data_IF_483961002107
#
_entry.id   IF_483961002107
#
_cell.length_a   1.000
_cell.length_b   1.000
_cell.length_c   1.000
_cell.angle_alpha   90.00
_cell.angle_beta   90.00
_cell.angle_gamma   90.00
#
_symmetry.space_group_name_H-M   'P 1'
#
loop_
_entity.id
_entity.type
_entity.pdbx_description
1 polymer ?
#
# COMPACT_ATOMS: atom_id res chain seq x y z
N UNK A 1 9.52 37.78 0.28
CA UNK A 1 9.92 37.57 1.32
C UNK A 1 9.60 36.14 2.13
N UNK A 2 10.15 34.76 1.46
CA UNK A 2 9.99 33.88 1.43
C UNK A 2 10.53 33.23 2.94
N UNK A 3 9.23 32.91 3.83
CA UNK A 3 9.58 32.46 5.12
C UNK A 3 9.61 30.90 4.78
N UNK A 4 11.42 30.77 5.29
CA UNK A 4 12.34 29.30 6.24
C UNK A 4 11.09 28.67 6.41
N UNK A 5 10.84 27.32 5.89
CA UNK A 5 9.65 26.14 6.13
C UNK A 5 10.94 25.82 7.16
N UNK A 6 10.61 25.60 8.68
CA UNK A 6 11.18 25.22 9.54
C UNK A 6 11.01 23.74 9.44
N UNK A 7 11.61 22.59 8.73
CA UNK A 7 12.15 21.55 8.27
C UNK A 7 12.90 20.99 10.13
N UNK A 8 11.83 20.24 10.30
CA UNK A 8 12.54 19.57 11.56
C UNK A 8 13.93 18.36 11.17
N UNK A 9 14.74 18.84 11.95
CA UNK A 9 16.36 18.54 11.26
C UNK A 9 15.76 16.84 11.38
N UNK A 10 15.41 16.40 12.81
CA UNK A 10 14.83 14.54 12.85
C UNK A 10 14.06 14.35 11.84
N UNK A 11 12.94 14.62 10.99
CA UNK A 11 12.26 14.08 10.39
C UNK A 11 12.80 13.30 8.89
N UNK A 12 13.57 14.94 8.37
CA UNK A 12 14.33 14.23 7.37
C UNK A 12 15.36 13.47 7.24
N UNK A 13 16.08 13.24 8.12
CA UNK A 13 17.06 12.43 8.82
C UNK A 13 16.53 10.96 9.03
N UNK A 14 15.26 10.84 8.96
CA UNK A 14 14.43 9.61 9.60
C UNK A 14 13.74 9.44 7.99
N UNK A 15 13.44 10.14 7.17
CA UNK A 15 12.60 9.82 6.02
C UNK A 15 14.23 9.47 4.69
N UNK A 16 15.62 9.86 4.91
CA UNK A 16 16.45 9.84 4.18
C UNK A 16 17.30 8.13 4.77
N UNK A 17 16.92 7.92 5.91
CA UNK A 17 17.30 6.74 6.32
C UNK A 17 16.45 5.66 6.34
N UNK A 18 14.50 5.56 5.65
CA UNK A 18 14.04 4.97 5.23
C UNK A 18 14.22 4.75 3.83
N UNK A 19 14.17 5.70 2.79
CA UNK A 19 14.52 5.78 1.74
C UNK A 19 15.96 4.81 1.47
N UNK A 20 17.35 4.65 2.10
CA UNK A 20 18.34 3.72 1.85
C UNK A 20 17.80 2.36 2.16
N UNK A 21 16.88 2.40 3.18
CA UNK A 21 16.44 0.79 3.75
C UNK A 21 15.40 0.01 2.34
N UNK A 22 14.82 0.96 1.85
CA UNK A 22 13.81 0.47 1.07
C UNK A 22 14.15 0.64 -0.51
N UNK A 23 15.73 0.63 -0.63
CA UNK A 23 16.01 0.68 -1.94
C UNK A 23 15.92 1.72 -2.52
N UNK A 24 15.96 2.78 -2.41
CA UNK A 24 15.40 4.41 -2.78
C UNK A 24 14.19 4.16 -2.64
N UNK A 25 13.24 3.76 -2.22
CA UNK A 25 11.97 4.00 -2.19
C UNK A 25 11.35 4.91 -1.17
N UNK A 26 10.34 5.35 -1.19
CA UNK A 26 9.79 6.38 0.38
C UNK A 26 8.56 5.52 1.02
N UNK A 27 8.02 4.41 0.71
CA UNK A 27 7.24 3.40 1.33
C UNK A 27 7.70 1.96 0.72
N UNK A 28 7.11 1.20 1.96
CA UNK A 28 6.87 -0.18 1.25
C UNK A 28 5.89 -0.68 0.20
N UNK A 29 6.29 -1.19 -0.31
CA UNK A 29 5.67 -1.59 -1.72
C UNK A 29 4.67 -2.85 -1.26
N UNK A 30 3.37 -2.69 -1.24
CA UNK A 30 1.91 -3.07 -0.77
C UNK A 30 1.09 -2.72 -1.93
N UNK A 31 0.75 -4.41 -2.49
CA UNK A 31 -0.83 -4.54 -3.50
C UNK A 31 -1.66 -4.56 -2.84
N UNK A 32 -2.91 -3.88 -3.16
CA UNK A 32 -3.81 -4.63 -2.93
C UNK A 32 -4.87 -5.35 -3.66
N UNK A 33 -5.63 -5.99 -3.36
CA UNK A 33 -6.53 -7.66 -4.21
C UNK A 33 -7.55 -7.15 -2.99
N UNK A 34 -8.71 -7.38 -4.34
CA UNK A 34 -10.08 -7.75 -4.06
C UNK A 34 -10.05 -9.37 -4.74
N UNK A 35 -10.99 -10.12 -3.50
CA UNK A 35 -10.67 -11.16 -4.13
C UNK A 35 -12.57 -12.13 -3.74
N UNK A 36 -13.06 -12.70 -4.05
CA UNK A 36 -14.31 -13.02 -4.73
C UNK A 36 -14.26 -14.76 -4.25
N UNK A 37 -14.46 -15.17 -3.45
CA UNK A 37 -14.80 -16.32 -3.27
C UNK A 37 -16.09 -17.53 -4.06
N UNK A 38 -15.27 -18.09 -4.69
CA UNK A 38 -16.56 -18.84 -5.69
C UNK A 38 -16.80 -20.17 -5.35
N UNK A 39 -16.81 -20.76 -4.00
CA UNK A 39 -17.59 -21.86 -3.25
C UNK A 39 -16.38 -22.46 -2.84
N UNK A 40 -14.80 -22.91 -3.29
CA UNK A 40 -13.75 -23.30 -3.15
C UNK A 40 -12.39 -22.76 -2.78
N UNK A 41 -12.33 -21.54 -3.11
CA UNK A 41 -11.43 -20.99 -2.96
C UNK A 41 -11.79 -19.35 -3.16
N UNK A 42 -10.61 -18.72 -2.75
CA UNK A 42 -10.70 -16.67 -3.06
C UNK A 42 -9.71 -16.98 -4.37
N UNK A 43 -10.64 -16.38 -5.57
CA UNK A 43 -9.97 -15.92 -6.81
C UNK A 43 -9.90 -14.30 -6.99
N UNK A 44 -8.96 -13.60 -7.05
CA UNK A 44 -8.98 -12.38 -7.34
C UNK A 44 -9.48 -11.86 -8.49
N UNK A 45 -10.52 -11.02 -8.15
CA UNK A 45 -11.16 -10.20 -9.19
C UNK A 45 -10.71 -8.75 -9.53
N UNK A 46 -10.08 -8.35 -9.22
CA UNK A 46 -9.10 -6.92 -9.08
C UNK A 46 -7.72 -6.92 -8.52
N UNK A 47 -7.10 -6.02 -9.03
CA UNK A 47 -5.74 -5.83 -8.12
C UNK A 47 -5.45 -4.37 -8.97
N UNK A 48 -4.73 -4.04 -8.22
CA UNK A 48 -4.01 -2.38 -8.28
C UNK A 48 -2.69 -3.19 -7.75
N UNK A 49 -1.28 -2.91 -8.67
CA UNK A 49 0.11 -2.26 -8.54
C UNK A 49 0.48 -1.46 -8.58
N UNK A 50 1.54 -1.09 -7.52
CA UNK A 50 2.43 0.27 -7.25
C UNK A 50 3.70 0.55 -6.95
N UNK A 51 4.58 -0.11 -7.02
CA UNK A 51 6.01 0.35 -6.85
C UNK A 51 5.88 1.60 -6.24
N UNK A 52 5.61 2.61 -7.05
CA UNK A 52 5.62 3.70 -6.39
C UNK A 52 4.34 4.98 -5.96
N UNK A 53 3.57 4.25 -4.82
CA UNK A 53 2.30 4.63 -4.52
C UNK A 53 2.16 4.16 -3.09
N UNK A 54 2.32 4.54 -1.99
CA UNK A 54 1.89 3.81 -0.76
C UNK A 54 0.07 4.09 -0.52
N UNK A 55 -0.77 4.35 -1.56
CA UNK A 55 -2.14 4.69 -1.91
C UNK A 55 -2.60 3.51 -3.14
N UNK A 56 -3.23 2.94 -2.86
CA UNK A 56 -3.59 1.98 -3.71
C UNK A 56 -5.27 1.87 -3.43
N UNK A 57 -6.08 2.03 -4.67
CA UNK A 57 -7.69 2.26 -4.88
C UNK A 57 -8.50 1.21 -6.07
N UNK A 58 -9.33 0.31 -5.32
CA UNK A 58 -9.67 -0.45 -6.25
C UNK A 58 -11.40 0.20 -5.91
N UNK A 59 -11.68 0.67 -7.18
CA UNK A 59 -13.52 0.71 -7.49
C UNK A 59 -13.91 -0.30 -8.12
N UNK A 60 -14.69 -1.23 -7.36
CA UNK A 60 -15.57 -2.47 -8.03
C UNK A 60 -17.23 -1.83 -7.52
N UNK A 61 -17.90 -2.35 -9.13
CA UNK A 61 -19.47 -2.78 -8.96
C UNK A 61 -19.49 -4.12 -9.46
N UNK A 62 -20.31 -4.69 -8.97
CA UNK A 62 -21.07 -6.01 -9.11
C UNK A 62 -22.75 -6.31 -8.80
N UNK A 63 -23.28 -6.76 -10.18
CA UNK A 63 -24.75 -7.14 -9.85
C UNK A 63 -24.86 -8.63 -8.91
N UNK A 64 -24.18 -8.95 -8.58
CA UNK A 64 -23.93 -10.59 -7.76
C UNK A 64 -23.85 -10.32 -6.69
N UNK A 65 -24.50 -10.78 -5.61
CA UNK A 65 -24.48 -10.67 -4.28
C UNK A 65 -23.33 -12.30 -3.69
N UNK A 66 -22.23 -11.89 -3.70
CA UNK A 66 -20.94 -12.46 -3.22
C UNK A 66 -20.21 -12.39 -2.78
N UNK A 67 -19.72 -12.72 -1.47
CA UNK A 67 -18.33 -12.54 -0.79
C UNK A 67 -17.35 -12.23 -1.17
N UNK A 68 -16.75 -11.06 -0.60
CA UNK A 68 -15.68 -10.68 -0.97
C UNK A 68 -14.43 -10.52 0.22
N UNK A 69 -13.13 -10.55 0.09
CA UNK A 69 -12.17 -10.09 0.79
C UNK A 69 -11.32 -8.95 0.54
N UNK A 70 -10.55 -7.90 0.96
CA UNK A 70 -9.49 -7.26 0.61
C UNK A 70 -8.34 -8.23 1.45
N UNK A 71 -7.52 -8.27 0.42
CA UNK A 71 -6.06 -9.01 0.60
C UNK A 71 -4.93 -7.54 0.20
N UNK A 72 -3.85 -7.18 1.22
CA UNK A 72 -2.93 -6.76 1.06
C UNK A 72 -1.62 -7.81 1.03
N UNK A 73 -0.94 -7.36 0.10
CA UNK A 73 0.24 -7.98 -0.08
C UNK A 73 1.89 -7.39 -0.20
N UNK A 74 2.44 -7.49 0.63
CA UNK A 74 3.81 -6.77 0.74
C UNK A 74 4.75 -7.65 -0.27
N UNK A 75 5.26 -6.62 -1.13
CA UNK A 75 6.39 -6.87 -2.27
C UNK A 75 7.47 -6.73 -1.47
N UNK A 76 8.74 -7.79 -1.68
CA UNK A 76 10.27 -7.03 -0.54
C UNK A 76 11.18 -7.47 -1.39
N UNK A 77 12.19 -6.40 -2.27
CA UNK A 77 13.43 -7.12 -2.43
C UNK A 77 14.33 -7.60 -1.95
N UNK A 78 15.43 -8.67 -1.89
CA UNK A 78 16.32 -9.13 -1.20
C UNK A 78 17.18 -7.80 -0.56
N UNK A 79 17.08 -6.52 -1.26
CA UNK A 79 18.35 -5.78 -0.94
C UNK A 79 16.69 -4.64 -0.02
N UNK A 80 16.31 -5.24 0.36
CA UNK A 80 15.68 -4.20 1.04
C UNK A 80 15.37 -4.63 2.53
N UNK A 81 15.62 -3.61 3.59
CA UNK A 81 15.52 -3.81 5.06
C UNK A 81 14.22 -3.79 5.46
N UNK A 82 13.39 -4.45 6.53
CA UNK A 82 12.16 -4.09 7.34
C UNK A 82 12.31 -2.83 7.92
N UNK A 83 11.19 -2.40 7.60
CA UNK A 83 10.85 -0.80 7.93
C UNK A 83 9.42 -0.86 8.53
N UNK A 84 8.72 -0.58 9.70
CA UNK A 84 7.88 -0.78 10.35
C UNK A 84 7.29 0.46 9.82
N UNK A 85 5.83 -0.45 9.22
CA UNK A 85 5.09 0.22 8.43
C UNK A 85 3.21 0.07 9.40
N UNK A 86 2.56 1.51 9.26
CA UNK A 86 1.07 1.32 9.59
C UNK A 86 0.39 0.99 8.62
N UNK A 87 -0.59 0.25 8.32
CA UNK A 87 -1.19 -0.28 6.88
C UNK A 87 -2.51 -0.06 7.65
N UNK A 88 -3.07 1.22 6.95
CA UNK A 88 -4.81 1.27 6.83
C UNK A 88 -5.57 0.66 6.03
N UNK A 89 -7.27 0.22 6.25
CA UNK A 89 -7.59 -0.50 5.06
C UNK A 89 -9.27 -0.08 5.38
N UNK A 90 -9.79 1.03 3.94
CA UNK A 90 -11.23 1.77 4.31
C UNK A 90 -11.58 0.76 3.05
N UNK A 91 -13.30 0.46 3.46
CA UNK A 91 -13.78 0.12 2.45
C UNK A 91 -15.28 1.42 2.57
N UNK A 92 -16.10 1.96 1.45
CA UNK A 92 -16.95 1.97 1.44
C UNK A 92 -17.80 1.20 0.26
N UNK A 93 -18.84 1.08 1.25
CA UNK A 93 -20.51 0.94 0.10
C UNK A 93 -21.62 1.55 0.17
N UNK A 94 -22.02 2.02 -1.16
CA UNK A 94 -22.58 2.96 -1.45
C UNK A 94 -23.94 1.91 -1.54
#
# INVERSE_FOLDING_TARGET
MIRNKNYNKSDWLKKEKTFQKQNSRFFSDFDLYLEKWNGHSWETVKSVLSINSNVEVIEYTSDEKAKYRIKVKRYTSPYEEFVDDIMEVTYVKN
#
